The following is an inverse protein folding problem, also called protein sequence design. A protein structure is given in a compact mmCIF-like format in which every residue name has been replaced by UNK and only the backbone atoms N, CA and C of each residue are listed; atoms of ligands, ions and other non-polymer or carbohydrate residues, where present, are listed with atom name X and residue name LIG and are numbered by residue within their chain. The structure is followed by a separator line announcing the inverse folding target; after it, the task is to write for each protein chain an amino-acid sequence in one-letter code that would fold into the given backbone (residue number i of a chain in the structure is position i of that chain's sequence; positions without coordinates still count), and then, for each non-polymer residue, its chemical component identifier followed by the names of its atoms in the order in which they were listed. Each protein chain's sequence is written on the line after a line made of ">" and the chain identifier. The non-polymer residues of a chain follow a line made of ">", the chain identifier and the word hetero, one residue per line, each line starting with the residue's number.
data_IF_334086369955
#
_entry.id   IF_334086369955
#
_cell.length_a   1.000
_cell.length_b   1.000
_cell.length_c   1.000
_cell.angle_alpha   90.00
_cell.angle_beta   90.00
_cell.angle_gamma   90.00
#
_symmetry.space_group_name_H-M   'P 1'
#
loop_
_entity.id
_entity.type
_entity.pdbx_description
1 polymer ?
#
# COMPACT_ATOMS: atom_id res chain seq x y z
N UNK A 1 2.44 -41.62 -25.56
CA UNK A 1 1.29 -40.23 -26.18
C UNK A 1 1.93 -39.41 -24.94
N UNK A 2 3.24 -38.03 -25.68
CA UNK A 2 3.58 -36.92 -24.82
C UNK A 2 2.59 -35.87 -25.20
N UNK A 3 2.18 -35.00 -24.19
CA UNK A 3 1.67 -34.25 -24.35
C UNK A 3 2.60 -32.78 -23.62
N UNK A 4 3.35 -31.92 -24.34
CA UNK A 4 4.10 -31.00 -23.88
C UNK A 4 3.77 -29.77 -22.97
N UNK A 5 4.40 -28.93 -22.61
CA UNK A 5 3.83 -27.78 -21.88
C UNK A 5 4.40 -26.57 -23.03
N UNK A 6 3.33 -25.40 -22.86
CA UNK A 6 3.53 -24.40 -23.12
C UNK A 6 3.74 -23.27 -22.21
N UNK A 7 5.05 -22.93 -21.88
CA UNK A 7 5.40 -21.82 -21.85
C UNK A 7 5.41 -20.35 -22.42
N UNK A 8 4.84 -19.42 -22.34
CA UNK A 8 4.85 -18.28 -23.34
C UNK A 8 5.84 -17.03 -22.30
N UNK A 9 6.86 -17.21 -22.17
CA UNK A 9 8.26 -15.80 -22.14
C UNK A 9 7.90 -15.22 -23.39
N UNK A 10 7.28 -13.90 -23.32
CA UNK A 10 7.40 -13.02 -24.23
C UNK A 10 8.75 -12.00 -23.38
N UNK A 11 9.48 -11.80 -24.40
CA UNK A 11 10.95 -11.28 -23.88
C UNK A 11 10.73 -10.09 -24.21
N UNK A 12 11.18 -8.95 -23.40
CA UNK A 12 11.72 -7.68 -24.25
C UNK A 12 13.67 -7.53 -23.69
N UNK A 13 14.30 -8.04 -24.22
CA UNK A 13 15.59 -7.53 -23.40
C UNK A 13 16.23 -6.17 -23.93
N UNK A 14 16.99 -6.10 -22.96
CA UNK A 14 18.23 -4.68 -23.31
C UNK A 14 19.24 -5.11 -22.43
N UNK A 15 20.28 -5.67 -22.92
CA UNK A 15 21.82 -5.73 -22.62
C UNK A 15 22.45 -4.40 -22.34
N UNK A 16 23.08 -4.27 -21.81
CA UNK A 16 24.67 -3.91 -21.80
C UNK A 16 24.32 -2.28 -21.89
N UNK A 17 25.48 -1.42 -21.25
CA UNK A 17 26.01 -0.08 -21.06
C UNK A 17 26.58 -0.26 -19.95
N UNK A 18 28.49 -0.21 -20.80
CA UNK A 18 29.86 -0.11 -20.04
C UNK A 18 29.63 1.22 -19.21
N UNK A 19 30.24 0.87 -18.41
CA UNK A 19 31.78 1.73 -17.82
C UNK A 19 31.87 3.67 -18.42
N UNK A 20 31.46 4.65 -17.70
CA UNK A 20 32.27 5.83 -18.34
C UNK A 20 32.33 6.53 -16.46
N UNK A 21 34.21 6.53 -16.46
CA UNK A 21 34.14 7.22 -15.38
C UNK A 21 33.82 8.46 -14.29
N UNK A 22 34.57 8.28 -12.71
CA UNK A 22 34.11 9.30 -12.22
C UNK A 22 34.87 10.28 -12.55
N UNK A 23 34.40 11.68 -12.29
CA UNK A 23 35.07 13.08 -12.22
C UNK A 23 34.32 13.60 -11.60
N UNK A 24 34.67 14.63 -10.67
CA UNK A 24 34.66 15.78 -9.84
C UNK A 24 33.79 16.69 -10.20
N UNK A 25 33.22 17.38 -8.83
CA UNK A 25 33.11 18.78 -7.96
C UNK A 25 32.51 19.75 -8.58
N UNK A 26 31.21 20.31 -8.27
CA UNK A 26 30.88 21.26 -8.07
C UNK A 26 30.95 22.68 -9.20
N UNK A 27 29.56 23.30 -8.91
CA UNK A 27 29.38 24.60 -8.59
C UNK A 27 27.93 24.64 -9.59
N UNK A 28 26.90 25.46 -7.96
CA UNK A 28 25.64 25.33 -8.01
C UNK A 28 24.74 26.55 -9.50
N UNK A 29 23.71 26.13 -9.47
CA UNK A 29 22.63 27.38 -10.18
C UNK A 29 21.56 26.45 -9.73
N UNK A 30 20.61 27.15 -8.33
CA UNK A 30 19.41 26.81 -8.30
C UNK A 30 18.31 27.26 -9.22
N UNK A 31 17.84 26.01 -9.82
CA UNK A 31 17.08 25.74 -11.06
C UNK A 31 15.62 26.08 -10.51
N UNK A 32 15.03 27.00 -10.44
CA UNK A 32 13.60 27.10 -9.88
C UNK A 32 12.77 25.90 -10.31
N UNK A 33 12.24 25.08 -9.11
CA UNK A 33 11.40 24.10 -9.34
C UNK A 33 9.73 24.74 -9.82
N UNK A 34 9.43 24.56 -11.14
CA UNK A 34 8.24 24.81 -10.88
C UNK A 34 7.34 24.00 -10.54
N UNK A 35 6.28 24.61 -9.77
CA UNK A 35 5.44 23.75 -8.88
C UNK A 35 4.55 23.24 -9.83
N UNK A 36 4.66 21.92 -10.26
CA UNK A 36 3.47 21.54 -11.05
C UNK A 36 2.91 20.90 -9.86
N UNK A 37 1.67 21.85 -10.02
CA UNK A 37 0.52 21.42 -9.07
C UNK A 37 -0.43 20.43 -9.07
N UNK A 38 0.21 19.57 -8.74
CA UNK A 38 -0.64 17.54 -9.16
C UNK A 38 -1.45 18.61 -8.04
N UNK A 39 -2.74 18.54 -8.64
CA UNK A 39 -3.95 18.73 -8.26
C UNK A 39 -3.99 16.97 -7.53
N UNK A 40 -4.16 17.21 -6.10
CA UNK A 40 -4.12 15.96 -5.57
C UNK A 40 -5.65 15.93 -5.21
N UNK A 41 -5.82 14.70 -6.16
CA UNK A 41 -6.98 13.77 -6.42
C UNK A 41 -7.29 13.34 -4.68
N UNK A 42 -8.06 14.48 -3.50
CA UNK A 42 -8.20 14.30 -2.28
C UNK A 42 -8.96 13.04 -2.70
N UNK A 43 -9.03 12.15 -1.74
CA UNK A 43 -10.10 11.11 -0.93
C UNK A 43 -10.96 10.89 -1.49
N UNK A 44 -12.28 12.08 -2.48
CA UNK A 44 -13.17 12.46 -2.39
C UNK A 44 -13.51 12.51 -4.35
N UNK A 45 -12.30 12.29 -5.30
CA UNK A 45 -11.95 12.50 -6.29
C UNK A 45 -11.51 11.82 -7.30
N UNK A 46 -13.13 11.06 -7.60
CA UNK A 46 -13.10 10.37 -8.91
C UNK A 46 -14.15 10.37 -9.76
N UNK A 47 -14.01 10.31 -10.60
CA UNK A 47 -14.99 10.74 -12.24
C UNK A 47 -16.04 9.62 -12.51
N UNK A 48 -17.29 9.89 -12.72
CA UNK A 48 -18.86 9.19 -12.93
C UNK A 48 -18.23 8.22 -14.46
N UNK A 49 -18.99 7.07 -13.53
CA UNK A 49 -20.14 6.16 -14.56
C UNK A 49 -21.22 5.82 -13.74
N UNK A 50 -22.49 6.28 -13.54
CA UNK A 50 -23.84 5.70 -12.86
C UNK A 50 -23.77 5.96 -11.73
N UNK A 51 -24.62 6.66 -11.43
CA UNK A 51 -25.18 6.65 -10.17
C UNK A 51 -25.94 5.85 -9.41
N UNK A 52 -25.54 4.28 -10.07
CA UNK A 52 -26.12 3.20 -9.00
C UNK A 52 -25.45 2.65 -8.33
N UNK A 53 -24.07 3.08 -7.69
CA UNK A 53 -23.44 2.26 -6.78
C UNK A 53 -22.91 3.48 -5.44
N UNK A 54 -23.30 2.71 -4.20
CA UNK A 54 -23.44 3.10 -2.96
C UNK A 54 -21.32 2.82 -2.57
N UNK A 55 -21.76 3.99 -2.97
CA UNK A 55 -19.80 4.10 -3.25
C UNK A 55 -19.34 4.68 -1.57
N UNK A 56 -19.61 4.52 -0.62
CA UNK A 56 -18.99 4.86 0.87
C UNK A 56 -18.92 3.81 1.50
N UNK A 57 -20.35 2.50 1.68
CA UNK A 57 -20.71 1.32 2.14
C UNK A 57 -19.66 0.32 1.81
N UNK A 58 -19.15 0.33 0.52
CA UNK A 58 -18.35 -1.23 -0.14
C UNK A 58 -17.10 -0.69 0.37
N UNK A 59 -16.27 -0.16 0.52
CA UNK A 59 -15.21 0.02 1.55
C UNK A 59 -15.18 -0.32 2.84
N UNK A 60 -16.40 0.15 3.35
CA UNK A 60 -15.94 0.05 4.49
C UNK A 60 -16.57 -1.52 5.06
N UNK A 61 -17.71 -1.56 4.49
CA UNK A 61 -17.89 -3.60 4.48
C UNK A 61 -16.35 -4.36 4.05
N UNK A 62 -15.74 -3.77 3.82
CA UNK A 62 -14.07 -4.52 2.95
C UNK A 62 -13.39 -4.60 4.54
N UNK A 63 -13.18 -3.49 4.98
CA UNK A 63 -12.66 -3.29 6.32
C UNK A 63 -13.50 -3.66 7.96
N UNK A 64 -14.22 -3.51 7.66
CA UNK A 64 -15.25 -4.64 9.13
C UNK A 64 -15.60 -5.81 8.42
N UNK A 65 -15.28 -6.26 7.06
CA UNK A 65 -15.93 -7.02 6.86
C UNK A 65 -15.53 -8.28 7.41
N UNK A 66 -15.98 -9.77 6.26
CA UNK A 66 -15.84 -10.73 7.62
C UNK A 66 -13.87 -11.75 6.84
N UNK A 67 -13.68 -11.51 5.67
CA UNK A 67 -12.54 -11.74 4.83
C UNK A 67 -11.31 -10.26 5.57
N UNK A 68 -11.92 -9.80 6.15
CA UNK A 68 -10.57 -8.55 6.46
C UNK A 68 -8.97 -9.34 6.66
N UNK A 69 -8.69 -10.10 7.51
CA UNK A 69 -7.85 -10.31 7.99
C UNK A 69 -7.34 -12.26 7.12
N UNK A 70 -7.66 -12.39 6.55
CA UNK A 70 -7.64 -13.11 5.60
C UNK A 70 -6.94 -12.44 4.22
N UNK A 71 -7.59 -11.34 4.07
CA UNK A 71 -6.90 -10.56 3.00
C UNK A 71 -5.72 -9.64 3.56
N UNK A 72 -5.38 -9.27 4.68
CA UNK A 72 -4.53 -8.92 4.97
C UNK A 72 -3.09 -10.33 5.17
N UNK A 73 -3.36 -11.58 5.86
CA UNK A 73 -2.68 -12.49 5.66
C UNK A 73 -1.94 -12.80 3.96
N UNK A 74 -2.81 -12.92 3.01
CA UNK A 74 -2.38 -13.09 1.77
C UNK A 74 -1.84 -11.80 0.83
N UNK A 75 -1.96 -10.56 1.38
CA UNK A 75 -1.11 -9.66 0.94
C UNK A 75 0.25 -9.82 1.36
N UNK A 76 0.43 -10.55 3.14
CA UNK A 76 1.72 -10.64 3.20
C UNK A 76 2.50 -11.99 2.99
N UNK A 77 1.36 -12.97 2.92
CA UNK A 77 2.13 -14.35 1.45
C UNK A 77 2.32 -13.96 0.44
N UNK A 78 2.18 -12.97 -0.23
CA UNK A 78 2.23 -12.78 -2.05
C UNK A 78 3.60 -11.64 -1.73
N UNK A 79 3.74 -11.39 -0.25
CA UNK A 79 5.08 -10.41 -0.96
C UNK A 79 6.46 -11.47 -0.71
N UNK A 80 5.86 -12.48 0.38
CA UNK A 80 7.34 -13.48 0.79
C UNK A 80 6.89 -14.69 -0.22
N UNK A 81 6.28 -14.60 -1.20
CA UNK A 81 6.48 -16.02 -2.00
C UNK A 81 7.04 -15.11 -3.95
N UNK A 82 6.79 -13.54 -3.41
CA UNK A 82 7.29 -13.66 -4.73
C UNK A 82 9.23 -12.40 -4.49
N UNK A 83 9.11 -12.02 -2.97
CA UNK A 83 10.17 -11.11 -2.96
C UNK A 83 11.56 -12.27 -2.04
N UNK A 84 12.79 -12.34 -3.12
CA UNK A 84 13.76 -12.61 -2.54
C UNK A 84 14.27 -11.77 -1.93
N UNK A 85 14.72 -12.20 -0.45
CA UNK A 85 15.23 -10.76 0.77
C UNK A 85 16.39 -11.47 1.18
N UNK A 86 17.20 -10.67 1.23
CA UNK A 86 18.67 -10.41 1.87
C UNK A 86 18.31 -10.79 3.60
N UNK A 87 18.81 -11.43 4.37
CA UNK A 87 18.51 -11.56 5.98
C UNK A 87 18.72 -10.31 6.51
N UNK A 88 19.02 -9.01 6.25
CA UNK A 88 18.53 -8.07 6.65
C UNK A 88 17.00 -7.22 6.54
N UNK A 89 17.08 -8.06 4.62
CA UNK A 89 15.80 -7.33 4.34
C UNK A 89 14.40 -8.03 5.06
N UNK A 90 14.91 -9.61 5.19
CA UNK A 90 13.80 -10.43 5.93
C UNK A 90 13.36 -10.09 7.23
N UNK A 91 14.69 -9.29 7.98
CA UNK A 91 14.14 -9.27 9.49
C UNK A 91 13.78 -8.11 9.63
N UNK A 92 13.65 -6.86 8.73
CA UNK A 92 13.19 -5.48 8.12
C UNK A 92 11.50 -6.02 7.94
N UNK A 93 11.22 -6.88 6.62
CA UNK A 93 10.06 -7.39 6.56
C UNK A 93 9.37 -8.00 7.52
N UNK A 94 9.88 -8.43 8.20
CA UNK A 94 8.79 -9.66 9.65
C UNK A 94 8.39 -8.35 10.56
N UNK A 95 9.03 -7.56 10.50
CA UNK A 95 8.72 -6.42 11.36
C UNK A 95 7.72 -5.47 10.99
N UNK A 96 7.60 -5.36 9.49
CA UNK A 96 6.89 -4.58 8.97
C UNK A 96 5.38 -5.30 9.06
N UNK A 97 5.73 -6.64 8.71
CA UNK A 97 4.84 -7.72 8.30
C UNK A 97 3.90 -7.83 10.44
N UNK A 98 4.83 -8.19 10.92
CA UNK A 98 3.46 -7.43 12.41
C UNK A 98 3.33 -6.54 12.61
N UNK A 99 3.93 -5.22 12.28
CA UNK A 99 3.22 -4.07 12.63
C UNK A 99 2.09 -4.00 11.76
N UNK A 100 1.80 -4.57 10.37
CA UNK A 100 0.38 -5.00 9.48
C UNK A 100 -0.71 -5.53 10.89
N UNK A 101 0.00 -6.79 11.17
CA UNK A 101 -0.63 -7.37 11.56
C UNK A 101 -1.40 -6.98 12.91
N UNK A 102 -0.55 -6.37 13.80
CA UNK A 102 -1.34 -5.97 15.13
C UNK A 102 -2.23 -4.51 14.52
N UNK A 103 -1.95 -4.06 13.26
CA UNK A 103 -2.99 -3.31 12.81
C UNK A 103 -4.21 -3.37 12.47
N UNK A 104 -3.91 -4.87 11.66
CA UNK A 104 -5.23 -5.89 11.61
C UNK A 104 -6.01 -5.91 12.56
N UNK A 105 -5.63 -6.62 13.91
CA UNK A 105 -6.09 -7.18 15.17
C UNK A 105 -6.82 -5.54 15.64
N UNK A 106 -6.10 -4.42 15.84
CA UNK A 106 -6.91 -3.32 16.24
C UNK A 106 -8.02 -2.74 15.10
N UNK A 107 -7.96 -2.83 14.28
CA UNK A 107 -9.15 -2.73 13.51
C UNK A 107 -10.12 -3.98 13.42
N UNK A 108 -10.08 -4.43 13.60
CA UNK A 108 -10.99 -5.89 14.00
C UNK A 108 -11.71 -5.61 15.29
N UNK A 109 -10.70 -4.95 16.40
CA UNK A 109 -11.36 -4.80 17.45
C UNK A 109 -12.60 -3.64 17.75
N UNK A 110 -12.06 -2.66 16.87
CA UNK A 110 -12.70 -1.46 16.40
C UNK A 110 -14.02 -1.69 15.49
N UNK A 111 -14.14 -2.86 14.72
CA UNK A 111 -15.46 -3.26 14.31
C UNK A 111 -15.71 -4.15 15.17
N UNK A 112 -15.94 -4.77 15.86
CA UNK A 112 -16.03 -5.57 16.75
C UNK A 112 -17.00 -5.08 18.06
N UNK A 113 -16.35 -3.35 18.18
CA UNK A 113 -16.99 -2.54 19.56
C UNK A 113 -18.02 -2.23 18.96
N UNK A 114 -17.80 -1.51 17.74
CA UNK A 114 -19.11 -0.76 16.62
C UNK A 114 -20.04 -1.54 16.03
N UNK A 115 -19.84 -2.84 15.92
CA UNK A 115 -21.06 -3.69 15.85
C UNK A 115 -21.70 -3.98 17.26
N UNK A 116 -21.38 -3.91 18.53
CA UNK A 116 -21.98 -4.25 19.00
C UNK A 116 -22.72 -3.02 20.28
N UNK A 117 -22.31 -1.67 19.53
CA UNK A 117 -23.32 -0.60 19.30
C UNK A 117 -24.53 -0.45 18.78
N UNK A 118 -24.34 -1.03 17.68
CA UNK A 118 -25.62 -1.68 16.75
C UNK A 118 -25.51 -0.81 15.65
N UNK A 119 -26.68 -0.22 14.75
CA UNK A 119 -26.66 0.76 13.12
C UNK A 119 -26.71 2.17 14.27
N UNK A 120 -25.81 2.88 13.29
CA UNK A 120 -26.11 4.55 13.65
C UNK A 120 -27.37 4.97 13.80
N UNK A 121 -28.64 5.40 14.28
CA UNK A 121 -29.61 5.86 14.19
C UNK A 121 -29.72 7.33 13.53
N UNK A 122 -29.25 7.99 13.99
CA UNK A 122 -28.77 9.57 13.73
C UNK A 122 -27.55 10.24 13.25
N UNK A 123 -27.39 11.35 12.93
CA UNK A 123 -26.26 12.42 12.30
C UNK A 123 -25.19 12.15 13.66
N UNK A 124 -25.49 12.15 14.46
CA UNK A 124 -24.49 12.54 15.97
C UNK A 124 -23.56 11.02 15.28
N UNK A 125 -24.45 9.67 15.79
CA UNK A 125 -24.07 8.66 16.00
C UNK A 125 -23.32 8.24 15.07
N UNK A 126 -23.43 8.91 13.45
CA UNK A 126 -22.96 8.64 12.09
C UNK A 126 -21.61 9.26 12.21
N UNK A 127 -21.19 10.31 12.82
CA UNK A 127 -20.17 10.71 13.28
C UNK A 127 -19.32 10.56 13.85
N UNK A 128 -19.40 10.18 14.72
CA UNK A 128 -19.19 8.92 15.84
C UNK A 128 -18.45 7.95 15.39
N UNK A 129 -19.37 6.99 14.66
CA UNK A 129 -18.62 5.82 14.19
C UNK A 129 -17.75 6.33 13.17
N UNK A 130 -17.71 7.51 11.97
CA UNK A 130 -16.79 7.67 11.25
C UNK A 130 -15.42 8.20 12.12
N UNK A 131 -15.49 9.13 13.34
CA UNK A 131 -14.58 8.94 14.24
C UNK A 131 -13.96 8.22 14.67
N UNK A 132 -13.97 7.02 15.32
CA UNK A 132 -13.56 5.76 16.01
C UNK A 132 -12.91 5.49 14.86
N UNK A 133 -13.58 4.99 13.24
CA UNK A 133 -12.70 4.52 12.57
C UNK A 133 -11.49 5.19 11.59
N UNK A 134 -11.65 6.54 11.69
CA UNK A 134 -10.48 7.45 11.32
C UNK A 134 -9.35 6.91 12.46
N UNK A 135 -9.42 7.37 13.63
CA UNK A 135 -8.86 7.53 14.73
C UNK A 135 -8.00 6.25 15.11
N UNK A 136 -8.92 5.00 14.70
CA UNK A 136 -8.22 3.72 14.33
C UNK A 136 -6.98 3.44 13.38
N UNK A 137 -7.91 3.91 12.49
CA UNK A 137 -6.78 4.18 10.88
C UNK A 137 -5.61 4.56 11.31
N UNK A 138 -6.07 5.77 11.72
CA UNK A 138 -4.47 7.07 12.32
C UNK A 138 -3.41 6.30 12.80
N UNK A 139 -4.23 6.07 14.28
CA UNK A 139 -3.44 4.75 14.86
C UNK A 139 -2.48 3.41 14.26
N UNK A 140 -2.97 2.66 13.42
CA UNK A 140 -2.17 1.85 12.69
C UNK A 140 -1.34 2.60 11.83
N UNK A 141 -1.67 3.27 10.99
CA UNK A 141 -0.83 4.45 10.22
C UNK A 141 0.57 4.77 10.50
N UNK A 142 0.23 5.08 12.07
CA UNK A 142 1.35 5.43 13.03
C UNK A 142 2.66 4.66 13.32
N UNK A 143 1.99 3.31 13.53
CA UNK A 143 2.62 2.02 13.76
C UNK A 143 3.40 1.08 12.62
N UNK A 144 2.78 1.04 11.70
CA UNK A 144 3.24 0.78 10.22
C UNK A 144 4.03 1.44 9.62
N UNK A 145 4.03 2.94 9.56
CA UNK A 145 4.57 3.86 8.82
C UNK A 145 6.73 3.95 8.95
N UNK A 146 7.28 3.96 10.39
CA UNK A 146 8.11 3.68 10.84
C UNK A 146 8.67 2.24 10.23
N UNK A 147 8.02 1.33 10.37
CA UNK A 147 8.45 0.06 9.78
C UNK A 147 8.32 -0.53 8.75
N UNK A 148 7.38 0.24 7.89
CA UNK A 148 7.83 0.73 6.63
C UNK A 148 9.15 0.74 5.83
N UNK A 149 9.32 2.34 6.78
CA UNK A 149 10.29 2.88 6.20
C UNK A 149 11.31 2.75 6.79
N UNK A 150 11.28 1.89 7.56
CA UNK A 150 12.86 0.83 7.79
C UNK A 150 12.90 -0.23 6.59
N UNK A 151 11.64 -1.18 6.50
CA UNK A 151 11.93 -2.27 5.17
C UNK A 151 12.53 -1.80 4.18
N UNK A 152 12.11 -0.36 3.50
CA UNK A 152 12.39 0.78 2.76
C UNK A 152 14.00 1.18 2.49
N UNK A 153 14.54 1.43 3.57
CA UNK A 153 16.01 1.29 3.98
C UNK A 153 16.58 0.44 3.38
N UNK A 154 16.19 -0.49 3.61
CA UNK A 154 17.02 -1.74 3.63
C UNK A 154 17.10 -2.39 2.19
N UNK A 155 15.91 -1.67 1.36
CA UNK A 155 15.50 -2.19 -0.12
C UNK A 155 16.93 -1.55 -0.90
N UNK A 156 17.67 -2.47 -2.01
CA UNK A 156 18.23 -1.26 -3.14
C UNK A 156 17.28 -1.28 -4.36
N UNK A 157 17.81 0.33 -4.99
CA UNK A 157 17.85 1.01 -5.46
C UNK A 157 16.60 0.23 -6.99
N UNK A 158 16.91 -0.82 -7.38
CA UNK A 158 16.11 -1.70 -8.04
C UNK A 158 14.60 -2.03 -7.56
N UNK A 159 14.86 -2.77 -6.36
CA UNK A 159 13.71 -2.73 -5.44
C UNK A 159 12.61 -1.95 -4.96
N UNK A 160 13.61 -0.98 -4.82
CA UNK A 160 12.67 0.50 -4.13
C UNK A 160 12.24 0.91 -5.45
N UNK A 161 12.58 1.28 -6.48
CA UNK A 161 11.86 1.45 -7.69
C UNK A 161 10.43 0.60 -8.50
N UNK A 162 10.85 -0.39 -7.95
CA UNK A 162 9.79 -1.72 -8.63
C UNK A 162 8.54 -1.33 -7.23
N UNK A 163 8.94 -0.84 -6.26
CA UNK A 163 8.15 -0.84 -5.32
C UNK A 163 7.39 0.45 -5.26
N UNK A 164 8.29 1.52 -5.82
CA UNK A 164 7.21 3.19 -5.99
C UNK A 164 6.27 2.55 -7.27
N UNK A 165 6.94 2.01 -8.27
CA UNK A 165 5.92 1.37 -9.65
C UNK A 165 4.77 1.16 -8.94
N UNK A 166 4.92 -0.03 -8.54
CA UNK A 166 3.20 -0.51 -7.68
C UNK A 166 2.36 0.51 -7.11
N UNK A 167 2.85 0.96 -6.44
CA UNK A 167 2.26 1.86 -5.86
C UNK A 167 1.61 3.45 -6.37
N UNK A 168 2.54 3.64 -7.36
CA UNK A 168 1.69 4.39 -8.72
C UNK A 168 0.85 4.06 -9.43
N UNK A 169 0.86 2.89 -9.78
CA UNK A 169 0.09 2.14 -10.76
C UNK A 169 -1.38 2.07 -9.87
N UNK A 170 -1.61 2.02 -8.63
CA UNK A 170 -2.96 1.73 -8.36
C UNK A 170 -3.82 2.85 -8.50
N UNK A 171 -2.67 4.06 -8.26
CA UNK A 171 -3.39 5.31 -8.53
C UNK A 171 -4.06 5.53 -9.50
N UNK A 172 -3.69 4.79 -10.94
CA UNK A 172 -4.03 5.30 -12.29
C UNK A 172 -5.63 4.53 -12.84
N UNK A 173 -6.38 4.22 -11.93
CA UNK A 173 -7.83 3.49 -11.75
C UNK A 173 -8.78 4.05 -11.67
#
# INVERSE_FOLDING_TARGET
>A
MSRKSILIFSGIGLAAMAAVAATTLSIGSVAAVAETASASTGFFGGGHKGWRHRGGGHRMAMVCGPMRSEKVEHGIEFVESFMNFTTPQQQAWESLAAAIRAGDISVGNACADLKSQGKPENATAKLAFAETMLSTGLEVVTKVRPAFDNFYGTLNSKQQSALDNLMSRRHRG
#
